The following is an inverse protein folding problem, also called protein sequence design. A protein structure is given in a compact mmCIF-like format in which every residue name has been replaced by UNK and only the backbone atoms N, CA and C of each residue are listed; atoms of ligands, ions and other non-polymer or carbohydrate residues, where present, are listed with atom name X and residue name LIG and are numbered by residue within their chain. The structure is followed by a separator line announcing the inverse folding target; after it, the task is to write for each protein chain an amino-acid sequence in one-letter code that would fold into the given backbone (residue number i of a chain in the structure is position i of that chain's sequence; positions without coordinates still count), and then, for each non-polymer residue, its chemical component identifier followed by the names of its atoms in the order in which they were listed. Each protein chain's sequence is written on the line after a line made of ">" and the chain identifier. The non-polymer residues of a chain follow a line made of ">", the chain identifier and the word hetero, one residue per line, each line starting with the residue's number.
data_IF_569856198213
#
_entry.id   IF_569856198213
#
_cell.length_a   1.000
_cell.length_b   1.000
_cell.length_c   1.000
_cell.angle_alpha   90.00
_cell.angle_beta   90.00
_cell.angle_gamma   90.00
#
_symmetry.space_group_name_H-M   'P 1'
#
loop_
_entity.id
_entity.type
_entity.pdbx_description
1 polymer ?
#
# COMPACT_ATOMS: atom_id res chain seq x y z
N UNK A 1 -18.67 -0.46 -20.51
CA UNK A 1 -17.76 -0.68 -19.50
C UNK A 1 -17.10 -1.61 -19.15
N UNK A 2 -15.61 -2.06 -19.26
CA UNK A 2 -14.63 -2.27 -19.08
C UNK A 2 -14.60 -2.63 -17.89
N UNK A 3 -14.87 -4.36 -17.53
CA UNK A 3 -14.35 -4.41 -16.00
C UNK A 3 -13.00 -4.95 -16.06
N UNK A 4 -12.03 -4.28 -15.38
CA UNK A 4 -11.01 -4.58 -14.94
C UNK A 4 -10.01 -5.43 -14.74
N UNK A 5 -9.69 -6.50 -15.21
CA UNK A 5 -9.39 -7.81 -14.54
C UNK A 5 -8.65 -7.18 -13.79
N UNK A 6 -8.18 -8.18 -12.78
CA UNK A 6 -6.97 -8.48 -11.53
C UNK A 6 -5.40 -8.12 -12.34
N UNK A 7 -5.51 -8.78 -13.41
CA UNK A 7 -4.43 -8.75 -14.11
C UNK A 7 -4.51 -7.93 -15.13
N UNK A 8 -4.79 -7.08 -15.21
CA UNK A 8 -4.99 -5.66 -15.79
C UNK A 8 -4.81 -4.84 -14.61
N UNK A 9 -5.08 -5.20 -13.30
CA UNK A 9 -4.74 -3.84 -12.65
C UNK A 9 -3.16 -3.87 -12.09
N UNK A 10 -2.86 -5.52 -12.01
CA UNK A 10 -1.03 -5.34 -11.91
C UNK A 10 -0.60 -4.83 -12.93
N UNK A 11 -0.56 -4.92 -14.58
CA UNK A 11 -0.02 -5.04 -15.74
C UNK A 11 0.51 -3.39 -15.48
N UNK A 12 1.76 -3.24 -16.31
CA UNK A 12 2.26 -1.46 -16.38
C UNK A 12 0.91 -0.62 -17.43
N UNK A 13 0.74 0.01 -17.14
CA UNK A 13 0.21 0.77 -17.66
C UNK A 13 0.95 2.17 -18.38
N UNK A 14 1.48 1.63 -19.50
CA UNK A 14 2.32 2.55 -20.33
C UNK A 14 1.78 3.47 -20.89
N UNK A 15 2.31 4.86 -20.83
CA UNK A 15 1.68 5.82 -21.37
C UNK A 15 2.60 7.05 -21.98
N UNK A 16 3.56 6.18 -22.66
CA UNK A 16 4.33 6.65 -23.83
C UNK A 16 4.97 8.28 -23.32
N UNK A 17 5.33 8.59 -22.20
CA UNK A 17 5.88 9.64 -22.16
C UNK A 17 6.02 10.95 -22.03
N UNK A 18 4.71 10.89 -22.34
CA UNK A 18 4.47 11.90 -22.97
C UNK A 18 3.82 13.61 -21.93
N UNK A 19 3.65 12.84 -20.17
CA UNK A 19 3.12 13.68 -19.50
C UNK A 19 4.20 13.01 -18.50
N UNK A 20 4.55 13.48 -17.01
CA UNK A 20 4.72 13.20 -15.87
C UNK A 20 3.85 11.94 -15.23
N UNK A 21 4.82 10.68 -15.16
CA UNK A 21 3.96 9.88 -14.84
C UNK A 21 4.59 9.18 -13.76
N UNK A 22 4.10 8.58 -12.63
CA UNK A 22 4.82 7.21 -11.73
C UNK A 22 3.46 5.74 -11.79
N UNK A 23 4.29 4.69 -11.63
CA UNK A 23 3.96 3.31 -11.26
C UNK A 23 4.19 2.73 -10.57
N UNK A 24 3.91 1.91 -9.71
CA UNK A 24 4.92 1.56 -8.16
C UNK A 24 3.57 0.14 -7.86
N UNK A 25 4.35 -1.03 -7.38
CA UNK A 25 3.68 -1.79 -6.54
C UNK A 25 4.58 -1.99 -5.50
N UNK A 26 3.82 -1.97 -4.50
CA UNK A 26 4.03 -2.23 -2.99
C UNK A 26 3.86 -3.92 -2.59
N UNK A 27 5.06 -4.08 -2.26
CA UNK A 27 4.61 -5.80 -2.04
C UNK A 27 5.05 -5.37 -0.54
N UNK A 28 4.46 -6.35 0.53
CA UNK A 28 4.85 -6.13 1.86
C UNK A 28 4.61 -7.60 2.59
N UNK A 29 5.76 -8.27 3.07
CA UNK A 29 6.24 -9.10 3.18
C UNK A 29 5.95 -9.39 5.13
N UNK A 30 5.58 -9.76 5.69
CA UNK A 30 5.73 -10.15 6.75
C UNK A 30 5.86 -11.51 7.88
N UNK A 31 6.60 -11.54 8.46
CA UNK A 31 6.69 -13.14 8.84
C UNK A 31 7.14 -13.20 10.91
N UNK A 32 7.12 -14.07 11.13
CA UNK A 32 7.38 -13.75 12.72
C UNK A 32 8.64 -12.72 13.45
N UNK A 33 9.46 -12.72 12.39
CA UNK A 33 10.73 -12.20 12.96
C UNK A 33 11.09 -10.98 12.07
N UNK A 34 11.13 -10.42 11.33
CA UNK A 34 10.82 -9.30 10.08
C UNK A 34 9.48 -9.27 9.24
N UNK A 35 9.33 -7.96 8.95
CA UNK A 35 8.48 -7.02 7.86
C UNK A 35 9.22 -7.00 7.17
N UNK A 36 8.91 -6.96 6.07
CA UNK A 36 10.01 -6.17 4.41
C UNK A 36 8.69 -5.31 3.32
N UNK A 37 9.19 -4.38 2.71
CA UNK A 37 8.52 -3.66 2.25
C UNK A 37 9.27 -3.61 0.59
N UNK A 38 8.65 -4.08 -0.26
CA UNK A 38 9.53 -3.73 -1.44
C UNK A 38 8.68 -3.01 -2.63
N UNK A 39 9.11 -1.99 -2.77
CA UNK A 39 8.49 -0.99 -3.73
C UNK A 39 9.04 -1.17 -4.64
N UNK A 40 8.72 -1.37 -6.06
CA UNK A 40 8.87 -1.52 -7.65
C UNK A 40 8.14 -0.38 -8.04
N UNK A 41 8.86 0.14 -9.37
CA UNK A 41 8.17 1.10 -9.93
C UNK A 41 8.89 1.98 -10.82
N UNK A 42 8.63 2.45 -12.05
CA UNK A 42 8.74 3.39 -13.34
C UNK A 42 8.21 4.53 -12.69
N UNK A 43 9.01 5.67 -13.36
CA UNK A 43 8.44 7.39 -13.52
C UNK A 43 9.61 7.67 -14.79
N UNK A 44 8.91 8.97 -15.50
CA UNK A 44 9.50 9.61 -16.69
C UNK A 44 9.82 10.91 -15.84
N UNK A 45 10.92 11.27 -15.75
CA UNK A 45 11.75 12.42 -15.50
C UNK A 45 12.31 12.93 -17.10
N UNK A 46 11.87 14.13 -16.99
CA UNK A 46 12.07 15.02 -18.45
C UNK A 46 11.72 14.27 -19.83
N UNK A 47 10.83 13.29 -19.58
CA UNK A 47 11.09 12.41 -20.76
C UNK A 47 11.81 10.94 -20.82
N UNK A 48 12.76 11.02 -19.68
CA UNK A 48 13.40 10.01 -19.54
C UNK A 48 12.58 8.67 -18.83
N UNK A 49 12.56 7.19 -19.16
CA UNK A 49 11.69 6.43 -18.53
C UNK A 49 13.24 5.89 -17.60
N UNK A 50 12.66 5.66 -16.02
CA UNK A 50 13.92 5.54 -15.18
C UNK A 50 12.89 4.38 -14.21
N UNK A 51 13.69 3.24 -14.05
CA UNK A 51 13.09 2.34 -12.60
C UNK A 51 13.51 2.43 -11.65
N UNK A 52 12.72 2.28 -10.12
CA UNK A 52 13.34 2.22 -9.55
C UNK A 52 13.09 1.02 -8.08
N UNK A 53 13.74 0.61 -7.42
CA UNK A 53 13.54 -0.55 -6.60
C UNK A 53 13.91 0.43 -5.16
N UNK A 54 12.67 0.35 -4.36
CA UNK A 54 12.91 0.92 -2.75
C UNK A 54 12.62 -0.82 -1.76
N UNK A 55 13.27 -0.73 -1.12
CA UNK A 55 13.24 -1.75 -0.15
C UNK A 55 13.19 -0.95 1.50
N UNK A 56 12.63 -1.36 2.18
CA UNK A 56 12.35 -1.03 3.99
C UNK A 56 12.40 -2.71 4.63
N UNK A 57 12.79 -2.34 5.71
CA UNK A 57 12.62 -3.83 7.05
C UNK A 57 12.81 -3.19 8.06
N UNK A 58 12.07 -4.49 8.71
CA UNK A 58 12.56 -3.69 10.27
C UNK A 58 13.48 -4.55 11.38
N UNK A 59 14.43 -4.82 10.37
CA UNK A 59 15.42 -5.74 11.21
C UNK A 59 16.96 -4.67 10.84
N UNK A 60 16.71 -3.75 10.05
CA UNK A 60 17.71 -2.58 9.93
C UNK A 60 17.57 -1.49 10.06
N UNK A 61 15.93 -1.48 9.41
CA UNK A 61 15.21 0.00 9.99
C UNK A 61 15.93 1.09 9.36
N UNK A 62 16.09 0.61 7.93
CA UNK A 62 16.57 2.12 6.86
C UNK A 62 16.13 1.82 5.53
N UNK A 63 15.68 2.29 4.78
CA UNK A 63 15.50 2.19 3.26
C UNK A 63 16.21 2.16 2.65
N UNK A 64 16.67 1.33 1.33
CA UNK A 64 17.83 1.12 0.16
C UNK A 64 16.35 1.69 -0.85
N UNK A 65 17.10 2.57 -1.78
CA UNK A 65 16.42 2.95 -2.78
C UNK A 65 17.88 2.89 -4.25
N UNK A 66 17.19 1.74 -5.32
CA UNK A 66 18.15 1.79 -6.53
C UNK A 66 17.39 2.15 -7.47
N UNK A 67 18.19 2.75 -8.63
CA UNK A 67 17.57 3.47 -9.58
C UNK A 67 18.65 2.56 -11.27
N UNK A 68 18.05 2.11 -11.89
CA UNK A 68 17.96 1.45 -13.08
C UNK A 68 17.28 2.46 -14.42
N UNK A 69 18.39 2.16 -15.32
CA UNK A 69 18.21 3.14 -16.46
C UNK A 69 17.15 2.62 -17.16
N UNK A 70 17.05 3.06 -18.17
CA UNK A 70 15.23 2.55 -19.26
C UNK A 70 16.15 1.22 -20.07
N UNK A 71 17.38 0.87 -19.72
CA UNK A 71 17.85 -0.20 -20.69
C UNK A 71 17.77 -1.64 -20.24
N UNK A 72 17.33 -1.18 -18.81
CA UNK A 72 17.53 -2.24 -17.55
C UNK A 72 15.99 -2.69 -17.49
N UNK A 73 15.03 -1.87 -17.91
CA UNK A 73 13.94 -1.95 -18.07
C UNK A 73 12.98 -2.92 -18.84
N UNK A 74 12.81 -3.85 -18.59
CA UNK A 74 11.65 -5.04 -19.24
C UNK A 74 10.73 -5.58 -18.36
N UNK A 75 9.37 -5.29 -18.93
CA UNK A 75 8.30 -5.33 -18.58
C UNK A 75 7.72 -5.86 -19.99
N UNK A 76 6.78 -7.13 -19.18
CA UNK A 76 6.07 -8.32 -20.00
C UNK A 76 4.58 -7.78 -19.66
N UNK A 77 3.89 -8.38 -19.96
CA UNK A 77 2.09 -8.48 -19.24
C UNK A 77 1.88 -8.50 -18.10
N UNK A 78 2.20 -9.56 -17.46
CA UNK A 78 2.13 -9.60 -16.10
C UNK A 78 3.69 -9.95 -15.30
N UNK A 79 4.49 -8.95 -15.80
CA UNK A 79 5.68 -9.51 -15.41
C UNK A 79 6.84 -8.36 -15.01
N UNK A 80 7.53 -7.59 -14.12
CA UNK A 80 8.34 -6.39 -13.72
C UNK A 80 9.79 -7.00 -14.10
N UNK A 81 10.71 -6.55 -14.65
CA UNK A 81 11.98 -6.74 -14.25
C UNK A 81 12.92 -5.75 -15.01
N UNK A 82 13.67 -5.62 -13.46
CA UNK A 82 14.78 -4.63 -13.59
C UNK A 82 16.18 -4.92 -13.69
N UNK A 83 16.74 -5.49 -14.35
CA UNK A 83 18.19 -6.75 -14.93
C UNK A 83 17.87 -8.14 -14.57
N UNK A 84 18.56 -8.91 -13.46
CA UNK A 84 17.93 -9.55 -12.62
C UNK A 84 16.16 -9.99 -12.12
N UNK A 85 16.38 -8.49 -11.18
CA UNK A 85 15.17 -8.81 -10.15
C UNK A 85 14.08 -8.71 -11.01
N UNK A 86 13.00 -9.51 -10.15
CA UNK A 86 11.61 -9.62 -11.50
C UNK A 86 10.56 -10.09 -9.94
N UNK A 87 9.78 -9.39 -10.75
CA UNK A 87 7.91 -9.21 -9.49
C UNK A 87 7.38 -9.53 -10.35
N UNK A 88 6.21 -10.24 -9.88
CA UNK A 88 4.66 -10.59 -10.44
C UNK A 88 3.77 -10.85 -9.22
N UNK A 89 2.77 -10.87 -10.01
CA UNK A 89 1.78 -11.25 -8.67
C UNK A 89 2.03 -12.41 -7.83
N UNK A 90 2.82 -13.75 -8.15
CA UNK A 90 3.09 -14.69 -7.39
C UNK A 90 4.01 -14.77 -7.08
N UNK A 91 5.18 -14.35 -7.30
CA UNK A 91 6.47 -13.97 -6.87
C UNK A 91 7.59 -12.55 -6.97
N UNK A 92 8.04 -12.93 -5.90
CA UNK A 92 9.28 -11.42 -5.76
C UNK A 92 10.80 -12.25 -5.64
N UNK A 93 11.12 -11.79 -6.69
CA UNK A 93 13.01 -12.15 -6.61
C UNK A 93 13.96 -10.45 -6.78
N UNK A 94 14.40 -10.24 -5.57
CA UNK A 94 14.95 -9.00 -5.66
C UNK A 94 17.06 -9.92 -5.07
N UNK A 95 17.77 -9.14 -5.71
CA UNK A 95 18.86 -9.04 -5.55
C UNK A 95 19.59 -7.90 -5.67
N UNK A 96 20.38 -7.56 -4.40
CA UNK A 96 21.50 -6.37 -4.76
C UNK A 96 22.44 -7.03 -3.93
N UNK A 97 23.57 -7.06 -4.38
CA UNK A 97 25.38 -7.07 -3.99
C UNK A 97 25.61 -5.91 -3.13
N UNK A 98 25.52 -5.09 -2.99
CA UNK A 98 26.06 -3.83 -2.29
C UNK A 98 25.74 -3.87 -0.75
N UNK A 99 24.27 -3.22 -1.39
CA UNK A 99 23.17 -3.90 -0.09
C UNK A 99 23.52 -5.04 0.58
N UNK A 100 23.68 -6.15 0.43
CA UNK A 100 23.62 -7.11 0.99
C UNK A 100 22.30 -7.97 0.95
N UNK A 101 21.63 -7.72 0.11
CA UNK A 101 19.72 -7.89 0.18
C UNK A 101 20.01 -8.84 -0.82
N UNK A 102 19.24 -10.17 -0.79
CA UNK A 102 18.06 -11.31 -1.43
C UNK A 102 16.86 -12.00 -1.19
N UNK A 103 15.98 -11.55 -1.86
CA UNK A 103 14.46 -12.32 -1.16
C UNK A 103 14.40 -13.05 -2.67
N UNK A 104 13.77 -14.15 -2.22
CA UNK A 104 13.24 -14.85 -3.53
C UNK A 104 12.29 -15.86 -2.47
N UNK A 105 10.86 -15.15 -3.35
CA UNK A 105 9.34 -15.27 -2.07
C UNK A 105 8.18 -15.31 -3.10
N UNK A 106 7.66 -17.00 -2.95
CA UNK A 106 6.26 -17.37 -3.51
C UNK A 106 5.13 -17.07 -2.81
N UNK A 107 3.96 -15.96 -3.55
CA UNK A 107 2.83 -15.66 -3.11
C UNK A 107 1.84 -17.12 -3.28
N UNK A 108 0.82 -17.27 -2.44
CA UNK A 108 0.16 -18.24 -2.62
C UNK A 108 -1.25 -17.87 -2.04
N UNK A 109 -2.22 -18.70 -2.61
CA UNK A 109 -3.35 -18.52 -1.35
C UNK A 109 -4.24 -16.91 -1.43
N UNK A 110 -3.79 -15.96 -2.28
CA UNK A 110 -4.60 -14.83 -2.65
C UNK A 110 -5.85 -14.57 -1.94
N UNK A 111 -6.42 -13.47 -1.71
CA UNK A 111 -7.28 -13.10 -1.12
C UNK A 111 -7.77 -11.79 -1.85
N UNK A 112 -8.58 -11.72 -2.63
CA UNK A 112 -8.68 -10.32 -3.89
C UNK A 112 -9.64 -9.81 -3.38
N UNK A 113 -9.20 -8.64 -3.56
CA UNK A 113 -10.79 -7.66 -3.27
C UNK A 113 -11.74 -7.98 -3.98
N UNK A 114 -13.21 -7.99 -3.67
CA UNK A 114 -14.63 -8.07 -3.79
C UNK A 114 -15.04 -7.37 -4.67
N UNK A 115 -14.88 -7.09 -6.05
CA UNK A 115 -15.73 -5.59 -6.91
C UNK A 115 -16.58 -6.48 -7.68
N UNK A 116 -17.74 -5.46 -7.97
CA UNK A 116 -18.48 -5.75 -8.96
C UNK A 116 -18.81 -4.56 -9.95
N UNK A 117 -19.50 -3.80 -11.62
CA UNK A 117 -19.73 -3.21 -12.42
C UNK A 117 -19.57 -2.01 -11.53
N UNK A 118 -20.50 -1.38 -10.39
CA UNK A 118 -20.30 -0.52 -9.93
C UNK A 118 -19.46 0.13 -9.21
N UNK A 119 -18.32 -0.78 -8.79
CA UNK A 119 -17.11 -0.75 -7.85
C UNK A 119 -16.44 -2.11 -8.67
N UNK A 120 -15.72 -1.98 -9.57
CA UNK A 120 -14.57 -2.74 -10.01
C UNK A 120 -13.29 -3.41 -9.13
N UNK A 121 -12.94 -1.98 -8.58
CA UNK A 121 -11.80 -1.72 -7.77
C UNK A 121 -11.81 -1.24 -6.59
N UNK A 122 -10.75 -0.97 -5.85
CA UNK A 122 -11.18 -0.31 -4.55
C UNK A 122 -11.36 1.24 -4.58
N UNK A 123 -10.88 1.97 -6.11
CA UNK A 123 -11.75 3.04 -6.38
C UNK A 123 -13.05 3.59 -6.55
N UNK A 124 -13.54 2.51 -6.91
CA UNK A 124 -15.12 2.35 -7.11
C UNK A 124 -15.78 2.75 -8.13
N UNK A 125 -16.63 3.81 -8.58
CA UNK A 125 -16.90 4.51 -9.64
C UNK A 125 -15.84 5.13 -10.01
N UNK A 126 -14.35 6.00 -9.07
CA UNK A 126 -13.70 6.65 -9.70
C UNK A 126 -12.37 5.79 -10.89
N UNK A 127 -12.74 4.76 -10.58
CA UNK A 127 -12.09 3.65 -11.61
C UNK A 127 -12.14 3.94 -13.05
N UNK A 128 -13.42 4.78 -13.50
CA UNK A 128 -14.18 4.91 -14.52
C UNK A 128 -13.48 6.41 -15.04
N UNK A 129 -12.88 6.74 -14.24
CA UNK A 129 -12.45 8.38 -14.36
C UNK A 129 -10.87 8.33 -14.18
N UNK A 130 -10.22 9.56 -14.96
CA UNK A 130 -9.01 9.68 -14.98
C UNK A 130 -8.22 10.36 -13.38
N UNK A 131 -7.41 9.80 -12.77
CA UNK A 131 -7.53 10.25 -11.35
C UNK A 131 -6.10 10.52 -11.15
N UNK A 132 -5.66 11.69 -10.49
CA UNK A 132 -4.58 12.02 -10.05
C UNK A 132 -3.19 11.12 -9.42
N UNK A 133 -3.88 10.25 -8.68
CA UNK A 133 -3.70 9.11 -8.00
C UNK A 133 -4.67 7.98 -8.62
N UNK A 134 -4.46 6.99 -9.20
CA UNK A 134 -5.18 5.65 -9.02
C UNK A 134 -4.38 4.44 -8.24
N UNK A 135 -4.96 4.12 -7.14
CA UNK A 135 -4.55 3.04 -6.44
C UNK A 135 -5.57 1.86 -6.87
N UNK A 136 -4.96 0.95 -6.53
CA UNK A 136 -5.19 -0.50 -6.83
C UNK A 136 -4.88 -1.62 -5.99
N UNK A 137 -5.73 -2.68 -5.34
CA UNK A 137 -5.25 -3.24 -4.69
C UNK A 137 -5.54 -5.10 -5.32
N UNK A 138 -3.75 -5.20 -5.33
CA UNK A 138 -4.11 -6.95 -5.66
C UNK A 138 -4.26 -8.00 -4.98
N UNK A 139 -3.32 -7.76 -3.83
CA UNK A 139 -3.59 -8.74 -2.87
C UNK A 139 -3.85 -8.34 -2.01
N UNK A 140 -5.39 -8.49 -1.00
CA UNK A 140 -5.48 -8.13 0.51
C UNK A 140 -4.56 -8.74 1.20
N UNK A 141 -4.38 -10.01 1.50
CA UNK A 141 -3.77 -11.33 1.61
C UNK A 141 -2.82 -12.56 1.20
N UNK A 142 -2.15 -12.81 1.36
CA UNK A 142 -1.74 -13.78 0.85
C UNK A 142 -0.85 -14.60 1.99
N UNK A 143 -0.38 -16.30 1.13
CA UNK A 143 0.90 -16.64 2.33
C UNK A 143 1.85 -16.88 1.40
N UNK A 144 3.33 -16.38 2.01
CA UNK A 144 4.46 -16.09 1.84
C UNK A 144 5.32 -17.82 2.26
N UNK A 145 6.04 -18.05 0.79
CA UNK A 145 6.89 -19.24 1.45
C UNK A 145 8.54 -18.59 0.48
N UNK A 146 9.46 -19.02 0.60
CA UNK A 146 11.03 -18.47 0.53
C UNK A 146 11.94 -17.54 1.40
N UNK A 147 12.76 -17.08 0.81
CA UNK A 147 13.99 -16.93 1.87
C UNK A 147 14.27 -15.32 1.53
N UNK A 148 14.68 -14.71 2.58
CA UNK A 148 14.91 -13.23 3.03
C UNK A 148 16.51 -12.97 3.57
N UNK A 149 17.57 -12.73 3.20
CA UNK A 149 18.81 -12.41 3.46
C UNK A 149 18.79 -11.15 3.12
N UNK A 150 19.41 -10.54 4.65
CA UNK A 150 19.74 -8.82 4.76
C UNK A 150 20.82 -9.28 5.81
N UNK A 151 21.69 -8.68 4.98
CA UNK A 151 23.17 -8.13 5.43
C UNK A 151 23.69 -9.67 5.97
N UNK A 152 23.97 -10.65 5.37
CA UNK A 152 24.52 -11.66 5.67
C UNK A 152 22.89 -12.44 7.10
N UNK A 153 22.41 -11.99 7.41
CA UNK A 153 21.16 -13.22 8.39
C UNK A 153 19.81 -12.96 7.80
N UNK A 154 20.11 -14.56 7.56
CA UNK A 154 18.99 -15.47 6.99
C UNK A 154 17.51 -15.67 7.12
N UNK A 155 16.47 -14.74 7.13
CA UNK A 155 15.16 -15.43 7.72
C UNK A 155 14.21 -16.00 6.63
N UNK A 156 13.26 -17.00 7.13
CA UNK A 156 12.64 -17.78 6.62
C UNK A 156 11.52 -16.75 6.22
N UNK A 157 10.59 -16.78 5.12
CA UNK A 157 9.72 -15.53 4.44
C UNK A 157 8.35 -16.33 4.72
N UNK A 158 8.32 -17.68 5.16
CA UNK A 158 7.14 -18.14 5.77
C UNK A 158 6.21 -16.59 6.63
N UNK A 159 5.53 -16.26 5.82
CA UNK A 159 4.43 -15.57 6.32
C UNK A 159 3.68 -15.01 5.38
N UNK A 160 3.07 -13.48 6.25
CA UNK A 160 1.49 -13.11 5.49
C UNK A 160 2.38 -11.84 5.00
N UNK A 161 1.82 -11.67 3.53
CA UNK A 161 2.14 -10.57 2.32
C UNK A 161 0.54 -10.22 1.93
N UNK A 162 1.10 -8.66 1.10
CA UNK A 162 -0.26 -8.01 0.93
C UNK A 162 0.77 -7.13 -0.35
N UNK A 163 0.28 -7.19 -1.59
CA UNK A 163 0.32 -6.10 -3.07
C UNK A 163 -0.95 -5.11 -3.27
N UNK A 164 -0.09 -4.11 -3.26
CA UNK A 164 -0.99 -3.10 -3.89
C UNK A 164 -0.26 -2.20 -4.87
N UNK A 165 -0.78 -0.99 -5.26
CA UNK A 165 -0.41 -0.48 -6.36
C UNK A 165 -1.01 0.69 -6.93
N UNK A 166 0.15 2.13 -7.01
CA UNK A 166 -0.62 3.29 -7.56
C UNK A 166 0.06 3.14 -8.66
N UNK A 167 -0.34 4.18 -9.31
CA UNK A 167 -0.19 5.13 -10.41
C UNK A 167 -1.17 6.16 -10.84
N UNK A 168 -0.44 6.93 -11.39
CA UNK A 168 -0.48 8.62 -11.84
C UNK A 168 0.33 9.66 -12.12
N UNK A 169 0.03 10.66 -11.67
CA UNK A 169 1.52 12.16 -11.40
C UNK A 169 1.71 12.23 -10.52
N UNK A 170 0.78 12.28 -9.20
CA UNK A 170 1.23 12.79 -8.15
C UNK A 170 0.57 12.13 -6.93
N UNK A 171 0.95 11.72 -5.68
CA UNK A 171 0.76 11.53 -4.38
C UNK A 171 -1.01 12.72 -3.69
N UNK A 172 -1.39 12.35 -3.22
CA UNK A 172 -2.14 13.36 -2.31
C UNK A 172 -1.52 14.75 -1.63
N UNK A 173 -2.16 15.72 -1.63
CA UNK A 173 -1.26 16.61 -0.57
C UNK A 173 -1.36 16.42 0.80
N UNK A 174 -2.46 15.49 1.14
CA UNK A 174 -2.28 15.13 2.84
C UNK A 174 -2.85 13.57 2.78
N UNK A 175 -2.66 12.81 3.02
CA UNK A 175 -2.72 11.33 3.24
C UNK A 175 -2.81 11.11 4.67
N UNK A 176 -3.48 9.67 4.87
CA UNK A 176 -3.13 8.90 6.15
C UNK A 176 -3.58 7.34 5.05
N UNK A 177 -2.16 6.42 5.29
CA UNK A 177 -2.33 5.27 4.81
C UNK A 177 -2.01 4.39 5.71
N UNK A 178 -2.70 3.11 6.07
CA UNK A 178 -2.14 2.04 7.04
C UNK A 178 -3.01 0.92 6.30
N UNK A 179 -1.83 0.07 6.49
CA UNK A 179 -2.10 -1.64 6.40
C UNK A 179 -1.48 -3.05 7.04
N UNK A 180 -2.26 -3.68 7.02
CA UNK A 180 -1.69 -4.46 7.99
C UNK A 180 -2.70 -6.09 7.92
N UNK A 181 -2.00 -7.09 8.04
CA UNK A 181 -2.73 -8.31 8.32
C UNK A 181 -2.37 -9.11 9.80
N UNK A 182 -1.24 -8.78 10.57
CA UNK A 182 -1.35 -9.14 11.93
C UNK A 182 -2.64 -8.80 13.42
N UNK A 183 -3.24 -9.47 13.01
CA UNK A 183 -3.69 -9.42 13.97
C UNK A 183 -4.69 -11.32 14.60
N UNK A 184 -5.66 -11.45 15.82
CA UNK A 184 -5.86 -12.78 16.37
C UNK A 184 -6.04 -13.44 15.93
N UNK A 185 -7.05 -12.84 14.16
CA UNK A 185 -8.13 -13.39 13.66
C UNK A 185 -6.95 -13.96 12.03
N UNK A 186 -7.35 -15.11 11.54
CA UNK A 186 -6.18 -15.75 10.71
C UNK A 186 -6.95 -14.90 9.28
N UNK A 187 -6.55 -15.25 8.16
CA UNK A 187 -7.07 -14.35 6.85
C UNK A 187 -7.45 -13.46 7.48
N UNK A 188 -7.13 -12.25 7.96
CA UNK A 188 -7.21 -10.86 8.19
C UNK A 188 -6.60 -9.87 7.49
N UNK A 189 -7.03 -8.65 7.07
CA UNK A 189 -6.60 -7.35 6.51
C UNK A 189 -7.27 -5.92 7.09
N UNK A 190 -6.73 -5.43 7.65
CA UNK A 190 -7.09 -3.97 7.86
C UNK A 190 -6.66 -3.01 7.05
N UNK A 191 -7.22 -2.28 5.82
CA UNK A 191 -6.73 -1.49 5.07
C UNK A 191 -7.06 0.01 5.24
N UNK A 192 -6.58 1.06 4.99
CA UNK A 192 -7.26 2.26 5.01
C UNK A 192 -6.73 3.29 4.37
N UNK A 193 -6.62 4.24 3.68
CA UNK A 193 -6.62 5.33 3.00
C UNK A 193 -7.82 6.22 3.04
N UNK A 194 -7.08 7.52 3.93
CA UNK A 194 -7.91 8.47 3.90
C UNK A 194 -7.34 9.92 3.39
N UNK A 195 -7.57 10.70 2.18
CA UNK A 195 -6.67 11.38 1.31
C UNK A 195 -7.07 13.18 0.70
N UNK A 196 -6.94 13.82 0.81
CA UNK A 196 -7.79 15.05 -0.07
C UNK A 196 -7.14 14.94 -1.41
N UNK A 197 -8.31 14.39 -2.44
CA UNK A 197 -8.92 14.24 -3.39
C UNK A 197 -9.16 15.40 -3.91
N UNK A 198 -8.13 16.06 -5.74
CA UNK A 198 -8.82 16.97 -5.90
C UNK A 198 -9.45 16.55 -7.02
N UNK A 199 -11.03 17.19 -7.46
CA UNK A 199 -11.82 16.79 -8.95
C UNK A 199 -11.58 18.59 -9.24
N UNK A 200 -11.32 18.35 -10.54
CA UNK A 200 -11.59 19.83 -11.28
C UNK A 200 -11.26 20.90 -10.24
N UNK A 201 -12.48 21.59 -10.22
CA UNK A 201 -11.61 22.66 -9.26
C UNK A 201 -12.59 22.36 -7.88
N UNK A 202 -12.24 21.37 -7.20
CA UNK A 202 -13.16 21.33 -6.10
C UNK A 202 -12.36 20.31 -5.33
N UNK A 203 -12.00 20.00 -3.83
CA UNK A 203 -10.86 18.56 -3.43
C UNK A 203 -12.62 18.49 -2.22
N UNK A 204 -11.66 17.30 -1.84
CA UNK A 204 -13.07 16.51 -1.08
C UNK A 204 -11.81 14.94 -0.65
N UNK A 205 -12.22 15.21 0.99
CA UNK A 205 -11.95 14.09 1.26
C UNK A 205 -11.98 12.75 1.40
N UNK A 206 -11.53 11.55 -0.02
CA UNK A 206 -11.53 10.59 0.03
C UNK A 206 -10.95 9.67 0.95
N UNK A 207 -12.65 8.28 0.92
CA UNK A 207 -11.65 7.30 2.00
C UNK A 207 -11.64 6.18 1.45
N UNK A 208 -11.10 4.75 1.45
CA UNK A 208 -11.33 3.87 0.96
C UNK A 208 -10.88 2.99 2.07
N UNK A 209 -11.40 1.80 2.62
CA UNK A 209 -10.86 1.23 3.93
C UNK A 209 -11.57 0.13 3.76
N UNK A 210 -10.83 -0.94 3.64
CA UNK A 210 -11.31 -2.37 3.54
C UNK A 210 -11.01 -3.35 5.38
N UNK A 211 -12.03 -3.74 5.43
CA UNK A 211 -12.00 -5.07 6.85
C UNK A 211 -12.09 -6.25 5.98
N UNK A 212 -11.09 -7.11 6.31
CA UNK A 212 -11.26 -8.32 6.00
C UNK A 212 -11.24 -9.38 7.16
N UNK A 213 -12.26 -10.08 7.79
CA UNK A 213 -11.87 -10.48 9.04
C UNK A 213 -12.42 -12.30 8.98
N UNK A 214 -11.68 -12.86 8.78
CA UNK A 214 -11.76 -14.39 8.63
C UNK A 214 -12.31 -14.82 7.20
N UNK A 215 -12.12 -13.89 6.00
CA UNK A 215 -12.16 -14.00 4.89
C UNK A 215 -13.32 -13.20 4.24
N UNK A 216 -13.69 -12.60 5.25
CA UNK A 216 -15.14 -12.03 5.06
C UNK A 216 -14.85 -10.47 5.22
N UNK A 217 -15.16 -9.75 3.32
CA UNK A 217 -14.52 -8.64 3.56
C UNK A 217 -16.07 -7.13 3.95
N UNK A 218 -15.58 -6.31 4.80
CA UNK A 218 -16.47 -5.22 4.78
C UNK A 218 -15.78 -3.63 4.64
N UNK A 219 -15.87 -3.38 3.49
CA UNK A 219 -15.96 -2.22 2.33
C UNK A 219 -16.70 -0.37 2.81
N UNK A 220 -15.89 0.21 3.19
CA UNK A 220 -16.20 1.62 3.86
C UNK A 220 -14.99 2.82 2.99
N UNK A 221 -16.17 3.27 2.35
CA UNK A 221 -15.63 4.48 1.45
C UNK A 221 -16.94 5.38 0.58
N UNK A 222 -16.17 6.42 0.68
CA UNK A 222 -17.17 7.67 -0.09
C UNK A 222 -17.97 7.83 -0.81
N UNK A 223 -18.14 6.98 -1.92
CA UNK A 223 -18.96 6.39 -2.91
C UNK A 223 -19.31 5.07 -1.96
N UNK A 224 -19.73 4.73 -1.14
CA UNK A 224 -20.49 4.15 -0.54
C UNK A 224 -21.42 4.83 1.03
N UNK A 225 -20.75 6.29 1.07
CA UNK A 225 -21.39 7.07 2.10
C UNK A 225 -20.57 6.51 3.12
N UNK A 226 -19.42 6.59 3.36
CA UNK A 226 -18.23 6.67 4.29
C UNK A 226 -18.03 8.19 4.59
N UNK A 227 -17.77 7.97 6.27
CA UNK A 227 -17.40 9.69 6.32
C UNK A 227 -16.85 10.03 7.22
N UNK A 228 -15.67 10.59 7.92
CA UNK A 228 -15.07 10.74 9.05
C UNK A 228 -15.63 11.68 9.79
N UNK A 229 -16.10 11.59 10.80
CA UNK A 229 -16.77 13.07 11.91
C UNK A 229 -15.99 12.89 12.92
N UNK A 230 -14.78 12.64 13.16
CA UNK A 230 -13.52 12.75 13.96
C UNK A 230 -12.58 12.19 13.38
N UNK A 231 -11.31 13.20 13.43
CA UNK A 231 -10.09 12.90 13.10
C UNK A 231 -8.80 14.02 14.24
N UNK A 232 -8.48 13.18 14.96
CA UNK A 232 -7.34 13.93 15.96
C UNK A 232 -6.05 13.36 15.70
N UNK A 233 -4.90 13.83 16.22
CA UNK A 233 -3.74 13.40 15.82
C UNK A 233 -2.76 14.11 17.31
N UNK A 234 -1.95 12.64 18.02
CA UNK A 234 -1.47 13.83 18.98
C UNK A 234 0.14 13.36 19.03
N UNK A 235 1.12 13.76 18.73
CA UNK A 235 2.50 13.47 18.92
C UNK A 235 3.02 13.54 20.76
N UNK A 236 3.45 12.07 20.70
CA UNK A 236 3.51 11.67 22.27
C UNK A 236 5.67 11.09 22.08
N UNK A 237 5.79 10.92 23.06
CA UNK A 237 7.26 9.93 23.03
C UNK A 237 7.54 8.83 22.57
N UNK A 238 6.54 7.88 22.52
CA UNK A 238 6.38 6.70 21.66
C UNK A 238 6.26 6.57 20.41
N UNK A 239 5.33 7.95 19.52
CA UNK A 239 5.38 8.18 18.30
C UNK A 239 3.61 9.05 17.93
N UNK A 240 3.31 9.02 16.98
CA UNK A 240 2.17 10.17 16.51
C UNK A 240 0.79 8.89 17.08
N UNK A 241 -0.17 9.31 17.53
CA UNK A 241 -1.27 8.86 18.06
C UNK A 241 -2.60 9.36 17.00
N UNK A 242 -3.07 8.78 16.08
CA UNK A 242 -4.12 9.17 15.71
C UNK A 242 -5.47 8.62 15.68
N UNK A 243 -6.33 9.34 16.50
CA UNK A 243 -8.02 9.05 16.71
C UNK A 243 -8.97 9.29 15.97
N UNK A 244 -9.64 8.27 15.28
CA UNK A 244 -10.33 8.36 14.10
C UNK A 244 -12.05 7.79 14.02
N UNK A 245 -12.80 8.37 14.14
CA UNK A 245 -14.12 8.03 14.43
C UNK A 245 -14.69 8.08 12.67
N UNK A 246 -15.62 7.05 12.40
CA UNK A 246 -15.98 7.03 10.74
C UNK A 246 -17.55 6.36 11.04
N UNK A 247 -17.84 6.97 9.78
CA UNK A 247 -19.68 5.97 9.70
C UNK A 247 -19.94 5.65 8.34
N UNK A 248 -20.44 5.03 8.35
CA UNK A 248 -20.81 4.52 6.80
C UNK A 248 -22.54 3.72 6.96
N UNK A 249 -23.70 4.57 7.05
CA UNK A 249 -25.00 3.81 7.00
C UNK A 249 -25.11 3.74 8.82
N UNK A 250 -25.53 2.26 8.99
CA UNK A 250 -25.37 1.89 10.36
C UNK A 250 -24.24 1.22 11.06
N UNK A 251 -23.16 1.65 10.35
CA UNK A 251 -22.08 0.75 11.02
C UNK A 251 -21.05 2.20 10.88
N UNK A 252 -20.01 2.02 12.19
CA UNK A 252 -19.23 3.00 12.96
C UNK A 252 -18.21 2.24 13.15
N UNK A 253 -16.80 3.25 13.52
CA UNK A 253 -15.57 2.74 13.24
C UNK A 253 -14.75 3.71 13.91
N UNK A 254 -14.49 2.85 15.50
CA UNK A 254 -13.33 3.91 16.47
C UNK A 254 -11.73 2.97 15.49
N UNK A 255 -11.14 4.02 15.47
CA UNK A 255 -9.94 3.81 15.33
C UNK A 255 -8.39 4.61 15.89
N UNK A 256 -7.80 3.53 16.67
CA UNK A 256 -7.06 4.28 17.41
C UNK A 256 -5.53 3.69 16.60
N UNK A 257 -4.94 4.98 15.63
CA UNK A 257 -3.74 4.40 15.38
C UNK A 257 -2.50 4.42 15.96
N UNK A 258 -1.15 4.19 16.14
CA UNK A 258 -0.03 4.56 16.83
C UNK A 258 1.01 3.97 15.83
N UNK A 259 1.65 5.38 14.94
CA UNK A 259 2.67 5.43 13.91
C UNK A 259 3.49 5.73 14.42
N UNK A 260 4.88 4.81 14.35
CA UNK A 260 5.87 4.81 15.16
C UNK A 260 7.39 4.03 14.75
N UNK A 261 8.16 3.82 15.07
CA UNK A 261 9.37 3.00 13.95
C UNK A 261 9.38 3.64 12.83
N UNK A 262 9.82 4.67 12.05
CA UNK A 262 9.57 5.27 10.51
C UNK A 262 11.09 5.33 10.00
N UNK A 263 10.76 4.79 9.05
CA UNK A 263 11.91 5.05 7.69
C UNK A 263 11.31 5.87 7.03
N UNK A 264 12.85 6.98 6.22
CA UNK A 264 12.74 8.12 5.53
C UNK A 264 12.00 6.82 4.06
N UNK A 265 11.92 7.15 3.21
CA UNK A 265 11.09 6.72 1.81
C UNK A 265 11.13 7.70 0.71
N UNK A 266 11.34 7.79 -0.60
CA UNK A 266 11.49 8.31 -1.78
C UNK A 266 9.72 8.38 -2.12
N UNK A 267 9.18 9.41 -2.69
CA UNK A 267 7.73 9.58 -3.55
C UNK A 267 8.08 10.07 -3.72
N UNK A 268 6.85 10.32 -5.12
CA UNK A 268 6.88 11.13 -6.57
C UNK A 268 6.05 12.14 -6.41
N UNK A 269 6.67 13.25 -6.56
CA UNK A 269 5.73 14.56 -6.66
C UNK A 269 5.97 15.32 -8.50
N UNK A 270 5.13 15.32 -9.13
CA UNK A 270 4.54 15.71 -10.32
C UNK A 270 5.69 14.23 -11.37
N UNK A 271 5.24 13.24 -10.88
CA UNK A 271 5.83 12.32 -11.66
C UNK A 271 7.50 11.84 -11.14
N UNK A 272 8.31 12.93 -10.34
CA UNK A 272 9.82 13.05 -10.23
C UNK A 272 9.86 11.98 -8.63
N UNK A 273 10.19 11.47 -8.42
CA UNK A 273 10.71 10.59 -6.93
C UNK A 273 11.71 11.80 -6.02
N UNK A 274 11.47 12.64 -6.22
CA UNK A 274 11.96 14.17 -5.25
C UNK A 274 11.25 14.06 -3.68
N UNK A 275 10.23 13.91 -3.17
CA UNK A 275 9.67 14.23 -1.95
C UNK A 275 9.96 12.57 -1.23
N UNK A 276 10.43 13.25 -0.16
CA UNK A 276 10.88 12.26 1.27
C UNK A 276 9.11 11.79 2.03
N UNK A 277 8.96 10.85 2.04
CA UNK A 277 7.68 10.37 3.22
C UNK A 277 8.32 9.41 3.98
N UNK A 278 7.67 9.26 5.20
CA UNK A 278 8.13 8.24 6.26
C UNK A 278 6.67 7.11 6.32
N UNK A 279 7.51 6.16 6.10
CA UNK A 279 6.57 4.56 6.35
C UNK A 279 7.18 4.11 7.50
N UNK A 280 6.16 3.53 8.61
CA UNK A 280 6.53 2.72 9.18
C UNK A 280 5.91 1.07 8.54
N UNK A 281 6.56 0.33 9.14
CA UNK A 281 6.19 -1.43 8.99
C UNK A 281 5.74 -1.44 10.68
N UNK A 282 5.97 -1.40 11.41
CA UNK A 282 5.45 -1.46 13.00
C UNK A 282 4.81 -0.71 13.47
N UNK A 283 3.93 0.10 13.05
CA UNK A 283 2.86 0.44 13.46
C UNK A 283 1.68 -0.09 13.73
N UNK A 284 0.80 0.17 14.67
CA UNK A 284 -0.85 -0.12 15.35
C UNK A 284 -2.10 -0.15 15.23
N UNK A 285 -2.94 -0.47 14.67
CA UNK A 285 -4.25 0.17 14.55
C UNK A 285 -5.16 -0.64 15.46
N UNK A 286 -5.65 0.00 16.54
CA UNK A 286 -6.94 -0.79 17.33
C UNK A 286 -8.04 -0.29 16.83
N UNK A 287 -8.71 -1.16 16.19
CA UNK A 287 -9.93 -0.95 15.39
C UNK A 287 -11.40 -1.28 16.43
N UNK A 288 -12.49 -0.68 16.51
CA UNK A 288 -13.54 -1.36 16.91
C UNK A 288 -14.85 -1.10 16.22
N UNK A 289 -15.55 -1.92 15.84
CA UNK A 289 -16.62 -1.90 14.78
C UNK A 289 -18.08 -1.89 15.74
N UNK A 290 -18.94 -1.00 15.43
CA UNK A 290 -20.21 -0.72 15.65
C UNK A 290 -21.03 -1.25 14.44
N UNK A 291 -22.43 -1.74 14.90
CA UNK A 291 -23.32 -2.30 14.19
C UNK A 291 -24.77 -1.45 15.13
N UNK A 292 -25.36 -0.44 14.35
CA UNK A 292 -26.41 0.14 15.49
C UNK A 292 -26.16 0.33 16.58
N UNK A 293 -24.76 1.61 16.96
CA UNK A 293 -23.97 1.66 18.33
C UNK A 293 -23.73 0.50 18.86
N UNK A 294 -24.02 -1.06 18.60
CA UNK A 294 -23.15 -1.96 19.12
C UNK A 294 -22.12 -2.60 18.91
N UNK A 295 -21.06 -2.71 19.80
CA UNK A 295 -19.86 -3.20 19.12
C UNK A 295 -20.10 -4.56 19.01
N UNK A 296 -19.56 -4.77 17.41
CA UNK A 296 -19.74 -6.39 16.92
C UNK A 296 -18.29 -6.96 16.74
N UNK A 297 -17.19 -6.07 16.91
CA UNK A 297 -16.29 -6.57 16.85
C UNK A 297 -14.93 -5.66 17.26
N UNK A 298 -13.82 -6.12 18.08
CA UNK A 298 -12.41 -5.31 18.19
C UNK A 298 -11.38 -6.11 17.94
N UNK A 299 -10.78 -5.61 17.41
CA UNK A 299 -9.24 -6.28 16.77
C UNK A 299 -8.36 -5.04 16.88
N UNK A 300 -6.98 -5.67 17.17
CA UNK A 300 -5.61 -4.94 17.54
C UNK A 300 -5.01 -5.44 16.17
N UNK A 301 -4.86 -4.77 14.97
CA UNK A 301 -3.32 -4.97 13.99
C UNK A 301 -2.17 -5.09 14.18
N UNK A 302 -1.20 -5.28 14.07
CA UNK A 302 0.04 -5.25 14.65
C UNK A 302 1.09 -5.33 13.21
N UNK A 303 2.05 -5.09 13.47
CA UNK A 303 3.29 -4.55 12.02
C UNK A 303 2.47 -4.23 10.77
N UNK A 304 1.74 -3.00 10.96
CA UNK A 304 1.20 -2.08 9.99
C UNK A 304 2.39 -1.43 9.52
N UNK A 305 1.68 -1.16 8.19
CA UNK A 305 2.60 -0.59 7.06
C UNK A 305 1.66 0.53 7.60
N UNK A 306 2.22 2.27 7.57
CA UNK A 306 1.36 3.67 7.68
C UNK A 306 2.51 4.43 7.30
N UNK A 307 1.66 5.62 6.90
CA UNK A 307 1.81 6.41 5.94
C UNK A 307 1.24 7.45 6.55
N UNK A 308 1.97 9.14 7.28
CA UNK A 308 1.42 10.10 7.13
C UNK A 308 2.01 11.30 6.65
N UNK A 309 1.20 11.90 5.97
CA UNK A 309 1.59 13.02 4.82
C UNK A 309 0.96 14.33 5.31
N UNK A 310 1.62 15.18 5.20
CA UNK A 310 0.38 16.71 5.25
C UNK A 310 -0.31 17.16 6.13
N UNK A 311 -0.17 16.52 7.13
CA UNK A 311 -0.87 16.46 8.63
C UNK A 311 0.31 17.45 9.57
N UNK A 312 1.30 17.39 9.31
CA UNK A 312 2.26 18.12 9.95
C UNK A 312 3.36 19.08 9.24
N UNK A 313 3.11 20.54 9.38
CA UNK A 313 3.63 21.33 8.55
C UNK A 313 4.33 22.91 9.63
#
# INVERSE_FOLDING_TARGET
>A
MRKETLEQEFAYHETNGKKPYFEGWYYKIQTSEVSVGVIVGIHYEKGIRNGFIQVLDTYRNISDYLVFPDEDIHIEEHKIKFKENEFTRHYLHFHDEEKQLHMDVQFHQQHHLHGNVYMPTIMGPFSYMEMECTHAIISLHHRCDGKLLIQGKAFDAKGIGYIEKDRGTSFPKRYLWYQSNSCRKKESCFFLSIADIPIKQLEFQGIICVLMLQGKQKRFATYLGAKVTHMEMMRKKEGVHVFLHMKQGSYELDIHLLYRDVCSLKAPVSGIMCKTVKESLNSIAKVIIYHHHKIIEKQIFQKGGCEISGYYG
#
